data_IF_938320331929
#
_entry.id   IF_938320331929
#
_cell.length_a   1.000
_cell.length_b   1.000
_cell.length_c   1.000
_cell.angle_alpha   90.00
_cell.angle_beta   90.00
_cell.angle_gamma   90.00
#
_symmetry.space_group_name_H-M   'P 1'
#
loop_
_entity.id
_entity.type
_entity.pdbx_description
1 polymer ?
#
# COMPACT_ATOMS: atom_id res chain seq x y z
N UNK A 1 -7.47 11.37 -15.86
CA UNK A 1 -6.18 10.59 -15.28
C UNK A 1 -6.63 10.45 -14.37
N UNK A 2 -6.39 9.12 -13.75
CA UNK A 2 -6.16 8.61 -12.00
C UNK A 2 -4.96 9.86 -11.39
N UNK A 3 -5.28 9.64 -9.94
CA UNK A 3 -4.48 10.05 -8.91
C UNK A 3 -3.52 9.89 -8.61
N UNK A 4 -2.43 9.76 -8.48
CA UNK A 4 -1.10 9.06 -7.74
C UNK A 4 -1.22 8.93 -6.61
N UNK A 5 -0.84 8.68 -5.50
CA UNK A 5 -0.99 8.23 -4.53
C UNK A 5 0.16 7.83 -4.24
N UNK A 6 0.89 7.82 -3.17
CA UNK A 6 2.65 7.17 -2.58
C UNK A 6 2.79 7.22 -1.48
N UNK A 7 2.47 6.21 -0.72
CA UNK A 7 2.11 6.00 0.96
C UNK A 7 3.32 5.36 1.18
N UNK A 8 4.34 5.23 2.26
CA UNK A 8 5.20 4.69 2.89
C UNK A 8 4.70 4.62 4.27
N UNK A 9 5.28 3.21 4.47
CA UNK A 9 5.25 2.63 6.27
C UNK A 9 5.70 1.81 6.53
N UNK A 10 6.12 1.21 7.51
CA UNK A 10 6.57 -0.12 7.84
C UNK A 10 5.79 -1.20 7.68
N UNK A 11 6.39 -1.53 7.46
CA UNK A 11 5.69 -3.65 7.38
C UNK A 11 5.44 -3.74 8.39
N UNK A 12 4.30 -4.89 8.33
CA UNK A 12 3.47 -5.30 9.71
C UNK A 12 3.00 -6.51 9.16
N UNK A 13 2.76 -7.23 10.24
CA UNK A 13 1.76 -8.71 9.82
C UNK A 13 0.56 -8.27 9.23
N UNK A 14 -0.08 -7.61 9.42
CA UNK A 14 -1.17 -7.12 9.02
C UNK A 14 -1.51 -6.86 7.60
N UNK A 15 -0.39 -6.04 6.99
CA UNK A 15 0.21 -5.36 5.94
C UNK A 15 0.03 -6.65 5.13
N UNK A 16 1.47 -7.63 5.69
CA UNK A 16 1.73 -8.85 4.79
C UNK A 16 0.72 -10.11 4.53
N UNK A 17 -0.59 -10.51 5.35
CA UNK A 17 -1.87 -10.31 5.50
C UNK A 17 -2.77 -10.26 4.53
N UNK A 18 -2.83 -9.46 4.04
CA UNK A 18 -3.08 -8.08 2.76
C UNK A 18 -2.72 -8.99 1.27
N UNK A 19 -1.28 -8.43 1.67
CA UNK A 19 -0.53 -8.69 0.28
C UNK A 19 -0.46 -10.24 -0.30
N UNK A 20 -0.68 -11.40 0.93
CA UNK A 20 -0.86 -12.52 0.53
C UNK A 20 -2.26 -13.17 0.55
N UNK A 21 -3.42 -12.66 0.47
CA UNK A 21 -4.63 -12.84 0.73
C UNK A 21 -5.36 -13.70 1.35
N UNK A 22 -4.39 -13.79 2.77
CA UNK A 22 -4.49 -14.81 3.66
C UNK A 22 -5.73 -14.98 4.55
N UNK A 23 -6.64 -13.54 4.46
CA UNK A 23 -7.40 -13.60 4.92
C UNK A 23 -8.95 -13.69 4.20
N UNK A 24 -8.77 -14.18 2.71
CA UNK A 24 -9.57 -14.45 1.44
C UNK A 24 -9.78 -12.58 0.80
N UNK A 25 -10.61 -13.24 0.25
CA UNK A 25 -10.96 -12.17 -0.58
C UNK A 25 -12.01 -11.28 -0.35
N UNK A 26 -11.99 -10.64 0.75
CA UNK A 26 -12.89 -9.83 1.85
C UNK A 26 -13.00 -8.31 1.32
N UNK A 27 -12.10 -7.53 0.00
CA UNK A 27 -11.72 -6.67 -0.43
C UNK A 27 -12.12 -6.71 -1.88
N UNK A 28 -12.50 -7.66 -2.74
CA UNK A 28 -12.40 -7.84 -4.12
C UNK A 28 -13.72 -7.52 -3.89
N UNK A 29 -14.28 -6.67 -5.49
CA UNK A 29 -15.49 -6.40 -6.16
C UNK A 29 -15.84 -7.14 -7.48
N UNK A 30 -14.15 -7.82 -7.44
CA UNK A 30 -14.48 -8.49 -8.89
C UNK A 30 -14.00 -9.86 -8.29
N UNK A 31 -14.62 -11.07 -8.94
CA UNK A 31 -14.07 -12.45 -8.72
C UNK A 31 -12.76 -12.96 -9.84
N UNK A 32 -11.85 -13.38 -9.56
CA UNK A 32 -10.89 -14.03 -10.27
C UNK A 32 -10.29 -12.92 -11.47
N UNK A 33 -9.54 -11.71 -10.84
CA UNK A 33 -8.96 -11.08 -11.31
C UNK A 33 -7.92 -11.38 -11.97
N UNK A 34 -7.48 -11.81 -12.96
CA UNK A 34 -6.57 -12.29 -14.26
C UNK A 34 -5.12 -11.07 -14.23
N UNK A 35 -5.81 -9.97 -13.50
CA UNK A 35 -5.08 -8.85 -13.78
C UNK A 35 -3.87 -8.61 -12.86
N UNK A 36 -4.44 -9.58 -11.27
CA UNK A 36 -3.88 -9.05 -10.36
C UNK A 36 -2.09 -9.97 -10.59
N UNK A 37 -1.48 -9.27 -10.01
CA UNK A 37 0.11 -10.12 -10.08
C UNK A 37 0.62 -10.27 -8.84
N UNK A 38 1.71 -10.80 -8.85
CA UNK A 38 2.79 -11.21 -7.57
C UNK A 38 3.73 -11.47 -8.13
N UNK A 39 5.03 -10.73 -7.79
CA UNK A 39 6.55 -10.90 -8.02
C UNK A 39 7.66 -10.80 -6.80
N UNK A 40 8.35 -11.65 -6.52
CA UNK A 40 9.36 -11.69 -5.62
C UNK A 40 10.51 -11.34 -6.22
N UNK A 41 11.45 -10.41 -5.90
CA UNK A 41 13.34 -10.55 -6.42
C UNK A 41 13.79 -10.80 -6.07
N UNK A 42 13.86 -10.98 -4.14
CA UNK A 42 14.76 -11.36 -3.47
C UNK A 42 13.77 -11.84 -2.30
N UNK A 43 14.87 -13.03 -2.16
CA UNK A 43 14.34 -13.47 -0.49
C UNK A 43 14.93 -12.80 0.89
N UNK A 44 14.01 -12.58 1.58
CA UNK A 44 14.10 -11.39 2.81
C UNK A 44 15.53 -11.46 3.49
N UNK A 45 15.59 -13.43 4.27
CA UNK A 45 16.27 -12.96 4.79
C UNK A 45 17.97 -13.22 4.01
N UNK A 46 18.29 -13.53 3.04
CA UNK A 46 19.22 -13.40 2.24
C UNK A 46 19.93 -11.76 1.64
N UNK A 47 18.57 -10.80 1.75
CA UNK A 47 18.90 -9.37 1.11
C UNK A 47 19.22 -8.76 2.48
N UNK A 48 18.60 -9.35 4.08
CA UNK A 48 19.09 -9.09 5.04
C UNK A 48 20.02 -9.23 5.24
N UNK A 49 20.73 -10.67 4.99
CA UNK A 49 22.64 -10.58 5.51
C UNK A 49 23.37 -10.07 4.58
N UNK A 50 22.90 -10.27 3.33
CA UNK A 50 24.03 -8.93 2.54
C UNK A 50 23.88 -7.83 3.05
N UNK A 51 23.22 -7.06 3.40
CA UNK A 51 22.65 -5.80 4.14
C UNK A 51 23.71 -5.49 5.39
N UNK A 52 23.27 -6.72 6.39
CA UNK A 52 24.29 -6.75 7.27
C UNK A 52 25.82 -6.87 7.44
N UNK A 53 25.94 -7.52 6.48
CA UNK A 53 27.52 -7.97 5.51
C UNK A 53 28.38 -6.60 5.61
N UNK A 54 27.49 -6.14 4.26
CA UNK A 54 28.10 -4.35 3.98
C UNK A 54 28.07 -4.21 4.80
N UNK A 55 26.93 -3.65 5.78
CA UNK A 55 27.31 -2.72 7.00
C UNK A 55 28.57 -2.87 7.84
N UNK A 56 28.50 -4.35 7.89
CA UNK A 56 29.66 -4.55 9.06
C UNK A 56 31.07 -4.24 7.93
N UNK A 57 31.14 -4.41 6.72
CA UNK A 57 32.64 -4.09 6.07
C UNK A 57 32.46 -2.55 6.07
N UNK A 58 31.74 -1.70 5.73
CA UNK A 58 31.81 -0.32 6.04
C UNK A 58 31.94 0.57 7.19
N UNK A 59 31.10 -0.03 7.97
CA UNK A 59 30.71 0.75 9.50
C UNK A 59 31.62 0.36 10.47
N UNK A 60 32.31 -0.99 10.12
CA UNK A 60 33.33 -1.71 11.48
C UNK A 60 32.59 -2.00 12.61
N UNK A 61 31.20 -2.28 12.57
CA UNK A 61 30.28 -2.52 13.57
C UNK A 61 29.26 -3.43 12.84
N UNK A 62 28.43 -4.34 13.43
CA UNK A 62 27.20 -4.98 13.57
C UNK A 62 26.39 -4.17 13.46
N UNK A 63 25.16 -3.96 12.42
CA UNK A 63 24.08 -3.26 12.36
C UNK A 63 23.31 -3.54 13.37
N UNK A 64 22.56 -2.19 13.92
CA UNK A 64 21.76 -2.27 15.37
C UNK A 64 20.28 -2.80 14.92
N UNK A 65 19.59 -3.55 16.19
CA UNK A 65 18.34 -4.03 15.80
C UNK A 65 17.30 -2.98 15.20
N UNK A 66 17.52 -1.47 15.74
CA UNK A 66 16.78 -0.37 15.37
C UNK A 66 16.81 -0.20 13.70
N UNK A 67 17.93 -0.39 13.33
CA UNK A 67 18.60 -0.09 11.72
C UNK A 67 18.01 -1.17 10.90
N UNK A 68 17.88 -2.61 11.37
CA UNK A 68 17.38 -4.02 10.97
C UNK A 68 15.98 -3.95 10.58
N UNK A 69 14.79 -3.12 12.07
CA UNK A 69 13.63 -3.24 11.94
C UNK A 69 13.56 -2.31 10.44
N UNK A 70 13.90 -1.40 10.26
CA UNK A 70 13.45 -0.20 9.62
C UNK A 70 14.41 -0.48 8.03
N UNK A 71 15.09 -1.65 7.62
CA UNK A 71 15.43 -2.09 6.20
C UNK A 71 14.08 -1.74 5.47
N UNK A 72 13.01 -2.97 5.88
CA UNK A 72 12.47 -3.12 4.98
C UNK A 72 10.83 -2.23 5.01
N UNK A 73 10.01 -1.58 4.03
CA UNK A 73 9.46 -0.56 4.14
C UNK A 73 8.30 -1.31 2.83
N UNK A 74 7.04 -0.61 3.10
CA UNK A 74 5.77 -1.02 2.14
C UNK A 74 5.82 0.06 1.73
N UNK A 75 5.18 0.52 0.15
CA UNK A 75 4.85 1.43 -0.17
C UNK A 75 3.47 0.62 -1.00
N UNK A 76 2.64 1.57 -0.25
CA UNK A 76 0.80 1.78 -0.90
C UNK A 76 0.87 2.30 -2.55
N UNK A 77 0.59 2.39 -3.57
CA UNK A 77 0.65 3.03 -4.86
C UNK A 77 -0.47 3.01 -5.24
N UNK A 78 -1.31 4.10 -5.47
CA UNK A 78 -2.24 3.99 -6.61
C UNK A 78 -1.65 4.34 -8.11
N UNK A 79 -2.48 3.18 -8.64
CA UNK A 79 -2.12 2.65 -10.02
C UNK A 79 -3.40 3.05 -10.76
N UNK A 80 -3.43 3.43 -12.12
CA UNK A 80 -4.74 3.29 -13.15
C UNK A 80 -4.77 1.88 -13.85
N UNK A 81 -5.48 0.96 -14.15
CA UNK A 81 -5.53 -0.07 -14.52
C UNK A 81 -4.62 -0.55 -16.09
N UNK A 82 -3.95 0.18 -16.59
CA UNK A 82 -3.29 -0.16 -17.54
C UNK A 82 -1.73 0.11 -17.11
N UNK A 83 -1.94 0.21 -15.74
CA UNK A 83 -0.01 0.11 -15.09
C UNK A 83 0.42 -1.37 -15.05
N UNK A 84 1.31 -2.12 -15.24
CA UNK A 84 2.23 -3.14 -15.20
C UNK A 84 2.91 -3.46 -13.99
N UNK A 85 3.75 -4.37 -14.12
CA UNK A 85 4.48 -4.64 -12.71
C UNK A 85 6.02 -4.37 -13.59
N UNK A 86 6.13 -4.17 -14.47
CA UNK A 86 7.04 -3.41 -15.30
C UNK A 86 7.30 -1.96 -14.97
N UNK A 87 6.05 -1.28 -14.91
CA UNK A 87 6.02 -0.02 -14.75
C UNK A 87 6.56 0.54 -13.21
N UNK A 88 5.94 -0.56 -12.40
CA UNK A 88 6.48 -0.40 -10.94
C UNK A 88 7.72 -0.76 -10.73
N UNK A 89 8.62 -1.87 -11.33
CA UNK A 89 9.77 -1.99 -11.06
C UNK A 89 10.64 -0.85 -12.01
N UNK A 90 10.72 -0.11 -12.87
CA UNK A 90 11.28 0.95 -13.13
C UNK A 90 10.55 2.35 -12.34
N UNK A 91 9.67 2.37 -11.79
CA UNK A 91 9.94 3.17 -11.02
C UNK A 91 10.43 3.22 -9.82
N UNK A 92 10.57 2.10 -9.10
CA UNK A 92 11.37 1.71 -8.29
C UNK A 92 13.26 1.80 -8.21
N UNK A 93 13.94 1.76 -9.62
CA UNK A 93 14.70 1.44 -10.26
C UNK A 93 15.05 3.21 -10.40
N UNK A 94 14.26 3.87 -10.93
CA UNK A 94 14.41 5.44 -10.79
C UNK A 94 14.33 6.26 -9.72
N UNK A 95 13.77 5.64 -8.47
CA UNK A 95 13.63 6.18 -7.07
C UNK A 95 15.14 5.76 -6.55
N UNK A 96 15.69 4.26 -6.58
CA UNK A 96 16.55 3.75 -6.54
C UNK A 96 18.05 4.97 -6.65
N UNK A 97 18.22 5.32 -7.89
CA UNK A 97 18.93 6.19 -8.51
C UNK A 97 19.23 7.38 -8.19
N UNK A 98 17.86 7.92 -8.02
CA UNK A 98 17.73 9.30 -7.45
C UNK A 98 18.16 9.73 -5.71
N UNK A 99 17.27 8.59 -4.99
CA UNK A 99 17.49 8.84 -3.55
C UNK A 99 18.25 7.89 -3.05
N UNK A 100 18.46 6.48 -3.38
CA UNK A 100 19.40 5.47 -3.02
C UNK A 100 18.38 4.29 -2.15
N UNK A 101 18.97 3.60 -1.31
CA UNK A 101 18.03 2.33 -1.14
C UNK A 101 17.21 2.19 -2.25
N UNK A 102 15.35 1.93 -2.12
CA UNK A 102 14.67 1.78 -2.82
C UNK A 102 14.40 0.38 -3.71
N UNK A 103 15.38 -0.61 -3.67
CA UNK A 103 15.71 -1.89 -3.49
C UNK A 103 14.19 -2.63 -3.15
N UNK A 104 13.48 -3.07 -4.68
CA UNK A 104 11.88 -3.45 -4.95
C UNK A 104 12.48 -4.90 -4.25
N UNK A 105 11.77 -5.51 -3.08
CA UNK A 105 12.03 -6.80 -2.75
C UNK A 105 11.17 -7.93 -3.32
N UNK A 106 9.43 -7.41 -2.84
CA UNK A 106 8.49 -7.62 -3.84
C UNK A 106 7.50 -6.87 -4.17
N UNK A 107 6.54 -6.99 -4.89
CA UNK A 107 5.32 -6.18 -5.92
C UNK A 107 4.18 -7.14 -6.00
N UNK A 108 2.99 -6.87 -5.12
CA UNK A 108 1.95 -6.90 -5.56
C UNK A 108 0.91 -6.09 -5.99
N UNK A 109 0.46 -6.73 -7.38
CA UNK A 109 -0.23 -5.61 -7.95
C UNK A 109 -2.21 -6.18 -7.43
N UNK A 110 -3.25 -5.59 -6.93
CA UNK A 110 -4.68 -5.56 -7.00
C UNK A 110 -5.21 -4.76 -7.67
N UNK A 111 -5.65 -5.46 -8.90
CA UNK A 111 -6.50 -4.80 -10.03
C UNK A 111 -8.22 -5.26 -9.52
N UNK A 112 -8.68 -6.33 -8.70
CA UNK A 112 -9.64 -6.61 -8.34
C UNK A 112 -10.27 -5.63 -7.44
N UNK A 113 -9.54 -4.60 -6.79
CA UNK A 113 -10.37 -4.01 -5.00
C UNK A 113 -11.07 -2.77 -5.51
N UNK A 114 -12.12 -2.39 -4.86
CA UNK A 114 -12.65 -1.54 -4.89
C UNK A 114 -13.93 -0.91 -4.25
N UNK A 115 -14.78 -0.41 -4.80
CA UNK A 115 -15.89 -0.28 -3.40
C UNK A 115 -17.02 -0.44 -4.91
N UNK A 116 -18.12 -0.59 -4.21
CA UNK A 116 -19.49 -0.29 -4.86
C UNK A 116 -20.37 0.93 -4.34
N UNK A 117 -21.40 1.53 -5.59
CA UNK A 117 -21.59 2.50 -5.49
C UNK A 117 -23.05 2.66 -5.70
N UNK A 118 -24.17 2.99 -5.00
CA UNK A 118 -25.80 3.17 -5.32
C UNK A 118 -26.21 4.46 -4.60
N UNK A 119 -26.82 5.14 -5.32
CA UNK A 119 -27.42 6.24 -5.16
C UNK A 119 -26.59 7.16 -4.80
N UNK A 120 -25.80 7.39 -4.58
CA UNK A 120 -24.34 8.46 -4.67
C UNK A 120 -23.45 7.89 -3.54
N UNK A 121 -23.68 6.71 -2.79
CA UNK A 121 -23.00 6.12 -1.21
C UNK A 121 -22.02 4.72 -2.30
N UNK A 122 -21.07 5.33 -1.18
CA UNK A 122 -20.40 4.47 -1.42
C UNK A 122 -20.11 3.07 -0.32
N UNK A 123 -20.21 1.82 -0.96
CA UNK A 123 -20.29 0.88 0.10
C UNK A 123 -19.09 0.19 0.00
N UNK A 124 -18.03 -0.02 1.15
CA UNK A 124 -16.76 -0.93 0.99
C UNK A 124 -16.86 -2.20 1.61
N UNK A 125 -16.52 -3.27 0.52
CA UNK A 125 -16.44 -4.40 1.68
C UNK A 125 -15.54 -4.62 2.73
N UNK A 126 -14.27 -4.18 2.79
CA UNK A 126 -13.56 -4.27 3.49
C UNK A 126 -13.62 -3.58 5.16
N UNK A 127 -14.64 -2.37 5.07
CA UNK A 127 -15.25 -2.04 6.00
C UNK A 127 -16.48 -2.90 7.07
N UNK A 128 -16.81 -4.27 6.37
CA UNK A 128 -17.52 -5.12 6.79
C UNK A 128 -19.15 -4.13 6.47
N UNK A 129 -19.29 -3.11 6.12
CA UNK A 129 -20.43 -2.60 5.53
C UNK A 129 -21.42 -3.41 4.29
N UNK A 130 -20.34 -4.44 3.42
CA UNK A 130 -21.20 -5.57 2.83
C UNK A 130 -20.37 -6.87 2.80
N UNK A 131 -21.06 -7.56 3.12
CA UNK A 131 -20.63 -9.15 3.63
C UNK A 131 -21.27 -10.01 2.03
N UNK A 132 -20.14 -10.74 0.95
CA UNK A 132 -20.76 -11.76 0.61
C UNK A 132 -20.85 -13.37 1.32
N UNK A 133 -21.78 -14.05 1.28
CA UNK A 133 -22.06 -15.32 2.10
C UNK A 133 -22.91 -16.00 0.55
N UNK A 134 -22.21 -17.66 0.55
CA UNK A 134 -22.79 -17.83 -0.43
C UNK A 134 -22.72 -17.73 -1.47
N UNK A 135 -22.62 -16.32 -2.42
CA UNK A 135 -22.51 -15.69 -3.67
C UNK A 135 -23.47 -14.97 -3.49
N UNK A 136 -24.30 -14.52 -2.43
CA UNK A 136 -25.30 -13.58 -2.18
C UNK A 136 -24.41 -12.51 -1.27
N UNK A 137 -24.64 -10.75 -1.61
CA UNK A 137 -24.15 -9.98 -0.87
C UNK A 137 -25.51 -9.53 0.32
N UNK A 138 -24.91 -9.31 1.38
CA UNK A 138 -25.50 -8.85 2.57
C UNK A 138 -25.18 -7.45 2.97
N UNK A 139 -26.07 -6.50 3.51
CA UNK A 139 -25.75 -5.39 3.90
C UNK A 139 -26.69 -5.28 5.47
N UNK A 140 -26.45 -4.33 6.07
CA UNK A 140 -26.79 -3.60 7.69
C UNK A 140 -27.51 -2.41 7.43
N UNK A 141 -28.06 -2.28 8.11
CA UNK A 141 -28.58 -0.89 8.54
C UNK A 141 -27.47 0.18 9.04
N UNK A 142 -27.12 -0.64 9.92
CA UNK A 142 -26.15 0.03 11.16
C UNK A 142 -24.54 0.01 10.20
N UNK A 143 -24.39 -0.65 9.42
CA UNK A 143 -22.83 -0.78 8.10
C UNK A 143 -23.69 0.96 7.13
N UNK A 144 -24.62 1.58 6.94
CA UNK A 144 -24.90 2.67 6.79
C UNK A 144 -24.29 3.96 7.74
N UNK A 145 -24.32 3.73 8.74
CA UNK A 145 -23.80 4.44 9.84
C UNK A 145 -22.49 4.09 10.50
N UNK A 146 -22.02 3.70 10.17
CA UNK A 146 -20.21 3.66 9.94
C UNK A 146 -19.82 3.00 11.45
N UNK A 147 -21.00 2.20 12.22
CA UNK A 147 -20.76 1.36 12.98
C UNK A 147 -20.31 -0.32 12.86
N UNK A 148 -19.48 -0.77 13.53
CA UNK A 148 -19.71 -2.67 12.89
C UNK A 148 -20.47 -2.84 13.04
N UNK A 149 -21.21 -3.86 11.92
CA UNK A 149 -22.73 -4.15 11.76
C UNK A 149 -22.39 -5.43 12.61
N UNK A 150 -23.64 -6.40 13.47
CA UNK A 150 -23.34 -7.57 14.33
C UNK A 150 -24.02 -8.12 13.44
N UNK A 151 -25.55 -7.53 12.52
CA UNK A 151 -26.16 -8.23 12.09
C UNK A 151 -26.55 -7.82 10.15
N UNK A 152 -25.75 -9.04 9.12
CA UNK A 152 -26.15 -8.74 8.26
C UNK A 152 -27.17 -9.37 7.66
N UNK A 153 -28.38 -9.27 7.62
CA UNK A 153 -29.59 -9.51 7.37
C UNK A 153 -30.49 -9.15 6.70
N UNK A 154 -30.18 -7.98 6.00
CA UNK A 154 -30.40 -7.52 4.49
C UNK A 154 -29.87 -7.75 2.96
N UNK A 155 -30.33 -9.34 2.37
CA UNK A 155 -29.74 -9.48 1.17
C UNK A 155 -30.08 -8.35 -0.04
N UNK A 156 -28.93 -7.82 -0.47
CA UNK A 156 -28.93 -7.37 -1.38
C UNK A 156 -28.92 -7.77 -3.25
N UNK A 157 -29.18 -7.17 -3.96
CA UNK A 157 -29.24 -7.47 -5.25
C UNK A 157 -27.75 -6.72 -5.85
N UNK A 158 -26.38 -7.03 -6.17
CA UNK A 158 -25.13 -6.43 -6.00
C UNK A 158 -25.13 -5.91 -7.78
N UNK A 159 -25.90 -6.30 -8.80
CA UNK A 159 -25.86 -5.98 -9.99
C UNK A 159 -26.98 -4.56 -9.71
N UNK A 160 -27.75 -3.87 -8.96
CA UNK A 160 -28.45 -2.49 -8.88
C UNK A 160 -27.38 -1.53 -8.26
N UNK A 161 -25.81 -2.16 -8.30
CA UNK A 161 -24.38 -1.16 -7.89
C UNK A 161 -23.44 -1.23 -8.82
N UNK A 162 -22.86 0.38 -8.93
CA UNK A 162 -22.04 0.40 -9.82
C UNK A 162 -20.73 -0.04 -9.47
N UNK A 163 -19.96 -1.08 -9.64
CA UNK A 163 -18.43 -1.56 -9.04
C UNK A 163 -17.15 -0.15 -9.75
N UNK A 164 -16.68 0.27 -8.48
CA UNK A 164 -15.89 1.44 -8.99
C UNK A 164 -14.14 0.41 -8.49
N UNK A 165 -13.66 0.28 -8.97
CA UNK A 165 -12.36 -0.16 -9.29
C UNK A 165 -11.12 0.90 -7.91
N UNK A 166 -10.41 0.66 -7.48
CA UNK A 166 -9.20 1.13 -7.02
C UNK A 166 -8.01 0.24 -7.26
N UNK A 167 -7.28 0.22 -8.31
CA UNK A 167 -6.18 -0.48 -8.49
C UNK A 167 -5.51 -0.02 -7.74
N UNK A 168 -3.96 -0.39 -7.09
CA UNK A 168 -2.85 -0.11 -6.57
C UNK A 168 -2.24 -1.60 -6.23
N UNK A 169 -0.62 -1.02 -5.91
CA UNK A 169 0.50 -1.58 -5.97
C UNK A 169 1.02 -1.96 -4.57
N UNK A 170 1.04 -2.91 -4.04
CA UNK A 170 1.82 -2.75 -2.58
C UNK A 170 3.41 -3.92 -3.11
N UNK A 171 4.67 -2.51 -2.86
CA UNK A 171 5.81 -2.82 -3.53
C UNK A 171 7.00 -2.75 -1.48
N UNK A 172 7.19 -4.04 -1.41
CA UNK A 172 7.82 -4.00 -0.30
C UNK A 172 9.25 -3.52 -0.87
N UNK A 173 9.90 -2.85 -0.32
CA UNK A 173 11.00 -2.60 -0.63
C UNK A 173 12.35 -1.90 0.90
N UNK A 174 13.45 -2.49 0.01
CA UNK A 174 14.44 -2.00 1.25
C UNK A 174 15.35 -0.28 1.07
N UNK A 175 15.28 0.32 2.47
CA UNK A 175 16.22 1.21 2.36
C UNK A 175 17.51 1.70 2.55
N UNK A 176 17.96 0.26 2.22
CA UNK A 176 19.12 -0.30 2.47
C UNK A 176 19.76 0.46 0.69
N UNK A 177 21.34 1.36 1.39
CA UNK A 177 21.84 1.62 0.10
C UNK A 177 23.04 0.80 0.46
N UNK A 178 23.49 -0.40 -0.80
CA UNK A 178 24.81 -0.95 -0.50
C UNK A 178 25.82 -0.10 -0.91
N UNK A 179 25.75 1.32 -1.65
CA UNK A 179 26.79 2.23 -1.95
C UNK A 179 27.52 2.84 -0.74
N UNK A 180 26.35 3.14 0.10
CA UNK A 180 26.47 3.75 1.29
C UNK A 180 26.71 3.03 2.31
N UNK A 181 26.23 1.42 2.52
CA UNK A 181 26.47 0.63 3.23
C UNK A 181 25.97 0.81 4.88
N UNK A 182 24.34 1.38 4.71
CA UNK A 182 23.48 1.85 5.60
C UNK A 182 22.15 2.33 4.87
N UNK A 183 21.27 2.49 5.69
CA UNK A 183 20.14 2.91 5.26
C UNK A 183 19.76 4.27 4.92
N UNK A 184 19.26 4.63 3.91
CA UNK A 184 19.13 5.83 3.37
C UNK A 184 17.67 6.50 4.18
N UNK A 185 18.08 7.70 4.23
CA UNK A 185 17.21 9.25 5.06
C UNK A 185 15.74 9.14 4.16
N UNK A 186 14.95 8.71 4.51
CA UNK A 186 13.67 9.53 4.35
C UNK A 186 12.92 10.53 5.32
N UNK A 187 13.13 11.89 4.68
CA UNK A 187 12.64 12.96 5.51
C UNK A 187 11.11 13.28 5.00
N UNK A 188 10.35 13.71 5.89
CA UNK A 188 8.94 14.06 5.76
C UNK A 188 9.06 14.94 4.61
N UNK A 189 9.71 15.94 4.63
CA UNK A 189 10.05 17.02 3.28
C UNK A 189 10.20 16.00 2.09
N UNK A 190 10.65 15.29 1.74
CA UNK A 190 10.96 14.74 0.78
C UNK A 190 10.11 14.01 0.01
N UNK A 191 8.80 13.48 1.14
CA UNK A 191 7.71 12.35 0.74
C UNK A 191 7.04 13.63 -0.69
N UNK A 192 6.71 14.64 -0.59
CA UNK A 192 6.16 15.82 -1.27
C UNK A 192 6.72 15.36 -2.79
N UNK A 193 7.87 15.68 -2.71
CA UNK A 193 8.76 15.48 -3.83
C UNK A 193 9.32 14.23 -4.59
N UNK A 194 8.93 12.86 -3.32
CA UNK A 194 8.77 11.66 -4.13
C UNK A 194 7.46 11.06 -4.80
N UNK A 195 6.45 11.88 -4.30
CA UNK A 195 5.14 12.12 -4.45
C UNK A 195 4.76 12.26 -6.09
N UNK A 196 5.79 13.90 -6.04
CA UNK A 196 5.69 14.44 -7.71
C UNK A 196 6.31 13.38 -8.63
N UNK A 197 7.33 12.97 -8.15
CA UNK A 197 8.15 12.11 -8.84
C UNK A 197 7.51 10.73 -9.54
N UNK A 198 6.81 10.16 -8.20
CA UNK A 198 5.98 8.68 -8.91
C UNK A 198 4.66 9.10 -9.73
N UNK A 199 4.42 10.46 -9.42
CA UNK A 199 3.38 10.89 -10.46
C UNK A 199 3.45 10.82 -12.00
N UNK A 200 4.64 11.80 -12.09
CA UNK A 200 5.52 11.77 -13.29
C UNK A 200 5.90 10.82 -14.14
N UNK A 201 6.26 9.84 -12.93
CA UNK A 201 7.08 8.52 -13.94
C UNK A 201 5.57 7.73 -14.12
N UNK A 202 4.41 7.53 -13.37
CA UNK A 202 3.39 6.83 -13.76
C UNK A 202 1.96 7.70 -14.58
N UNK A 203 2.52 8.82 -14.90
CA UNK A 203 1.78 9.66 -15.77
C UNK A 203 0.44 9.90 -15.50
N UNK A 204 0.45 10.11 -13.94
CA UNK A 204 -0.79 10.13 -12.96
C UNK A 204 -0.87 11.93 -12.63
N UNK A 205 -2.40 12.43 -12.01
CA UNK A 205 -2.21 13.58 -12.04
C UNK A 205 -1.62 13.21 -10.31
N UNK A 206 -1.29 14.17 -9.40
CA UNK A 206 -1.06 14.34 -8.28
C UNK A 206 -1.85 15.80 -7.52
N UNK A 207 -2.99 15.04 -6.40
CA UNK A 207 -3.40 16.19 -5.65
C UNK A 207 -2.56 16.50 -4.26
N UNK A 208 -2.28 17.79 -3.94
CA UNK A 208 -2.04 18.62 -2.72
C UNK A 208 -2.97 18.42 -1.47
N UNK A 209 -3.89 18.37 -1.84
CA UNK A 209 -4.87 18.69 -0.97
C UNK A 209 -5.17 17.15 0.03
N UNK A 210 -4.97 16.24 -0.36
CA UNK A 210 -4.69 14.84 0.42
C UNK A 210 -3.51 14.67 1.12
N UNK A 211 -2.52 15.20 1.14
CA UNK A 211 -1.41 15.19 1.82
C UNK A 211 -1.63 16.72 2.86
N UNK A 212 -2.18 17.47 2.83
CA UNK A 212 -2.65 18.47 3.74
C UNK A 212 -3.94 17.51 4.82
N UNK A 213 -4.35 16.79 4.19
CA UNK A 213 -4.89 16.21 5.17
C UNK A 213 -4.74 15.35 6.26
N UNK A 214 -3.66 14.24 5.82
CA UNK A 214 -2.77 13.21 6.37
C UNK A 214 -1.91 14.02 7.24
N UNK A 215 -1.18 15.43 6.86
CA UNK A 215 -0.78 16.11 7.59
C UNK A 215 -1.28 16.67 9.18
N UNK A 216 -2.47 16.59 8.65
CA UNK A 216 -3.82 17.37 9.77
C UNK A 216 -3.82 16.24 10.85
N UNK A 217 -4.02 14.78 10.76
CA UNK A 217 -4.63 14.11 11.11
C UNK A 217 -3.58 13.38 12.36
N UNK A 218 -2.09 13.90 11.60
CA UNK A 218 -0.89 13.20 12.67
C UNK A 218 -0.37 14.08 13.20
N UNK A 219 -0.98 15.59 13.15
CA UNK A 219 -0.32 16.76 14.25
C UNK A 219 -1.48 16.59 15.29
N UNK A 220 -2.74 16.50 15.23
CA UNK A 220 -3.76 16.36 16.09
C UNK A 220 -3.35 15.12 16.83
N UNK A 221 -2.81 13.90 16.53
CA UNK A 221 -2.59 12.75 17.65
C UNK A 221 -1.15 13.04 17.99
N UNK A 222 -0.28 14.05 17.87
CA UNK A 222 0.94 14.34 18.51
C UNK A 222 0.42 14.71 19.41
N UNK A 223 -0.59 15.94 19.54
CA UNK A 223 -0.93 16.89 20.66
C UNK A 223 -1.27 16.06 21.80
N UNK A 224 -2.59 15.14 21.44
CA UNK A 224 -3.11 14.72 22.45
C UNK A 224 -2.07 13.57 23.28
N UNK A 225 -1.06 13.14 23.04
CA UNK A 225 -0.26 12.34 23.83
C UNK A 225 1.05 13.44 24.61
N UNK A 226 0.68 14.74 24.62
CA UNK A 226 1.91 15.42 25.59
C UNK A 226 0.74 15.92 27.04
N UNK A 227 -0.30 16.10 27.30
CA UNK A 227 -1.11 16.69 28.25
C UNK A 227 -1.24 14.94 29.05
#
# INVERSE_FOLDING_TARGET
MGKASFSVGKLTQHSQSHINRENGLNYAVVENSRANSFNKYYEYDDFLQKAKDRYKEKVKQNMQNSAIINIFQEAIIAIDGHHTSEDILDLFFELKQKYGGHELISLTIHKDEGYFKKNNQNFYPHKNILKKEDNNWYITQDGLNGKKPEDFSQKVDISEFSTVLTPHAHAIFSMFDFSLGRNARMQKKDMMERLKFVATLLKMDYSLQKINKIIKIRTQRSGERGG
#
